data_IF_696204459755
#
_entry.id   IF_696204459755
#
_cell.length_a   1.000
_cell.length_b   1.000
_cell.length_c   1.000
_cell.angle_alpha   90.00
_cell.angle_beta   90.00
_cell.angle_gamma   90.00
#
_symmetry.space_group_name_H-M   'P 1'
#
loop_
_entity.id
_entity.type
_entity.pdbx_description
1 polymer ?
#
# COMPACT_ATOMS: atom_id res chain seq x y z
N UNK A 1 -34.07 14.77 -16.86
CA UNK A 1 -32.89 15.06 -15.77
C UNK A 1 -31.44 15.58 -16.72
N UNK A 2 -30.89 16.79 -16.30
CA UNK A 2 -29.88 17.27 -16.75
C UNK A 2 -29.01 16.01 -16.86
N UNK A 3 -28.07 16.47 -18.19
CA UNK A 3 -27.00 15.75 -18.68
C UNK A 3 -26.18 15.92 -17.10
N UNK A 4 -26.18 17.27 -16.47
CA UNK A 4 -25.53 17.27 -15.42
C UNK A 4 -25.34 16.57 -14.28
N UNK A 5 -26.96 16.10 -13.86
CA UNK A 5 -27.36 15.85 -12.84
C UNK A 5 -26.70 14.45 -13.08
N UNK A 6 -27.08 13.51 -14.30
CA UNK A 6 -26.38 12.23 -14.71
C UNK A 6 -25.04 11.91 -14.29
N UNK A 7 -24.08 13.09 -14.59
CA UNK A 7 -22.61 12.59 -14.45
C UNK A 7 -22.44 13.01 -13.21
N UNK A 8 -23.12 13.95 -12.55
CA UNK A 8 -23.00 14.32 -10.54
C UNK A 8 -23.66 12.91 -9.91
N UNK A 9 -24.53 12.01 -11.06
CA UNK A 9 -25.29 10.86 -9.54
C UNK A 9 -23.99 9.89 -10.19
N UNK A 10 -23.71 9.36 -11.49
CA UNK A 10 -22.53 8.65 -12.17
C UNK A 10 -21.30 8.83 -10.91
N UNK A 11 -20.65 10.12 -10.83
CA UNK A 11 -19.62 9.84 -9.95
C UNK A 11 -19.84 9.84 -8.41
N UNK A 12 -20.36 10.34 -8.03
CA UNK A 12 -21.42 9.77 -6.77
C UNK A 12 -21.62 7.99 -6.57
N UNK A 13 -22.09 7.49 -7.33
CA UNK A 13 -22.50 5.56 -7.30
C UNK A 13 -20.78 5.54 -7.49
N UNK A 14 -19.95 5.43 -8.33
CA UNK A 14 -18.44 5.03 -8.64
C UNK A 14 -17.38 5.03 -7.16
N UNK A 15 -18.07 6.60 -6.08
CA UNK A 15 -17.22 7.20 -5.35
C UNK A 15 -17.78 5.82 -3.97
N UNK A 16 -18.96 5.79 -3.99
CA UNK A 16 -19.59 4.78 -3.06
C UNK A 16 -18.65 3.18 -3.48
N UNK A 17 -19.06 2.76 -4.36
CA UNK A 17 -18.40 1.88 -5.15
C UNK A 17 -17.00 0.86 -4.58
N UNK A 18 -15.79 2.63 -5.05
CA UNK A 18 -14.55 2.61 -4.80
C UNK A 18 -14.66 2.45 -3.13
N UNK A 19 -15.54 3.17 -1.96
CA UNK A 19 -15.64 3.09 -0.79
C UNK A 19 -15.68 1.78 -0.32
N UNK A 20 -16.48 0.85 -0.81
CA UNK A 20 -17.17 -0.33 -0.19
C UNK A 20 -15.72 -1.47 -1.36
N UNK A 21 -15.47 -1.52 -2.31
CA UNK A 21 -14.15 -2.32 -2.92
C UNK A 21 -13.39 -1.92 -2.11
N UNK A 22 -12.22 -0.97 -0.90
CA UNK A 22 -12.10 -0.76 -0.15
C UNK A 22 -12.07 -0.87 1.15
N UNK A 23 -13.01 -0.90 1.59
CA UNK A 23 -13.25 -1.94 2.83
C UNK A 23 -13.26 -3.11 2.66
N UNK A 24 -13.86 -3.76 1.48
CA UNK A 24 -13.79 -5.14 1.17
C UNK A 24 -12.53 -5.60 1.20
N UNK A 25 -11.48 -4.79 0.22
CA UNK A 25 -10.41 -5.39 0.38
C UNK A 25 -9.11 -4.91 1.94
N UNK A 26 -9.93 -4.22 2.70
CA UNK A 26 -9.54 -4.41 4.39
C UNK A 26 -10.09 -5.54 5.02
N UNK A 27 -11.44 -5.73 4.75
CA UNK A 27 -11.55 -6.96 5.30
C UNK A 27 -11.61 -8.34 4.68
N UNK A 28 -11.59 -8.42 3.82
CA UNK A 28 -10.76 -10.01 3.13
C UNK A 28 -8.82 -9.80 3.60
N UNK A 29 -8.84 -10.97 4.65
CA UNK A 29 -7.70 -11.33 4.84
C UNK A 29 -7.04 -12.02 3.31
N UNK A 30 -6.69 -10.95 3.01
CA UNK A 30 -5.68 -11.32 0.93
C UNK A 30 -3.79 -11.66 2.41
N UNK A 31 -3.75 -13.06 2.35
CA UNK A 31 -3.25 -13.66 3.20
C UNK A 31 -1.71 -13.08 2.57
N UNK A 32 -1.15 -13.26 4.63
CA UNK A 32 0.23 -12.55 4.11
C UNK A 32 0.22 -10.75 3.98
N UNK A 33 0.63 -9.84 4.28
CA UNK A 33 1.28 -8.44 4.24
C UNK A 33 0.47 -7.13 5.45
N UNK A 34 -0.81 -7.42 5.84
CA UNK A 34 -1.08 -6.30 6.67
C UNK A 34 -0.92 -6.78 8.41
N UNK A 35 -0.10 -7.04 8.92
CA UNK A 35 0.36 -7.14 10.72
C UNK A 35 1.39 -6.66 10.61
N UNK A 36 2.28 -5.62 11.00
CA UNK A 36 2.76 -5.35 11.78
C UNK A 36 4.05 -4.16 11.55
N UNK A 37 3.42 -3.47 11.82
CA UNK A 37 4.06 -1.86 12.46
C UNK A 37 5.48 -1.27 11.64
N UNK A 38 5.12 -1.02 10.20
CA UNK A 38 5.96 -0.10 9.58
C UNK A 38 5.07 1.01 8.62
N UNK A 39 5.12 2.22 8.66
CA UNK A 39 5.06 3.22 8.11
C UNK A 39 5.46 3.34 6.56
N UNK A 40 5.83 4.56 6.39
CA UNK A 40 5.83 4.54 4.51
C UNK A 40 8.07 4.26 5.01
N UNK A 41 8.18 4.03 6.06
CA UNK A 41 9.96 3.70 6.36
C UNK A 41 9.62 2.30 6.76
N UNK A 42 9.22 1.62 5.24
CA UNK A 42 9.44 0.05 5.27
C UNK A 42 10.98 -0.60 4.56
N UNK A 43 11.88 0.32 4.43
CA UNK A 43 12.98 0.37 4.23
C UNK A 43 14.53 0.12 4.98
N UNK A 44 13.81 0.22 6.39
CA UNK A 44 14.74 -0.16 7.49
C UNK A 44 15.56 -1.54 6.73
N UNK A 45 16.55 -0.78 6.27
CA UNK A 45 17.80 -2.12 5.32
C UNK A 45 17.63 -3.32 6.13
N UNK A 46 16.91 -4.40 5.39
CA UNK A 46 17.07 -5.76 5.69
C UNK A 46 18.48 -5.69 6.41
N UNK A 47 18.29 -7.09 7.05
CA UNK A 47 19.35 -7.51 7.08
C UNK A 47 20.83 -7.61 6.60
N UNK A 48 21.75 -6.93 6.43
CA UNK A 48 22.47 -7.00 5.49
C UNK A 48 23.45 -7.94 5.46
N UNK A 49 23.01 -9.23 4.23
CA UNK A 49 23.52 -9.84 4.15
C UNK A 49 24.99 -9.56 2.99
N UNK A 50 25.51 -8.36 2.92
CA UNK A 50 25.94 -8.08 1.82
C UNK A 50 26.97 -7.08 2.32
N UNK A 51 27.21 -6.83 3.86
CA UNK A 51 28.39 -6.20 4.10
C UNK A 51 29.45 -6.30 3.68
N UNK A 52 30.45 -6.40 2.55
CA UNK A 52 31.65 -6.73 1.99
C UNK A 52 32.40 -5.93 3.58
N UNK A 53 33.20 -6.84 4.09
CA UNK A 53 34.14 -6.07 4.53
C UNK A 53 35.55 -6.25 4.17
N UNK A 54 35.74 -5.15 3.63
CA UNK A 54 37.23 -4.49 2.90
C UNK A 54 38.47 -5.13 3.71
N UNK A 55 38.94 -5.96 3.98
CA UNK A 55 40.16 -6.36 4.65
C UNK A 55 41.39 -5.30 3.91
N UNK A 56 41.76 -3.96 4.96
CA UNK A 56 42.99 -3.42 4.63
C UNK A 56 43.75 -4.38 5.02
N UNK A 57 44.67 -4.18 4.17
CA UNK A 57 46.44 -5.06 4.55
C UNK A 57 46.49 -4.75 5.42
N UNK A 58 46.93 -5.28 5.94
CA UNK A 58 47.92 -5.75 7.52
C UNK A 58 48.87 -5.01 7.62
N UNK A 59 49.14 -3.96 8.32
CA UNK A 59 50.02 -2.82 8.87
C UNK A 59 50.83 -3.90 9.85
#
# INVERSE_FOLDING_TARGET
MSSEEEAQEETKRKFREALEKKKQQQSQPRGKGRASGSGPIGHTQGPASHQREFRRKSG
#
